data_IF_361123130742
#
_entry.id   IF_361123130742
#
_cell.length_a   1.000
_cell.length_b   1.000
_cell.length_c   1.000
_cell.angle_alpha   90.00
_cell.angle_beta   90.00
_cell.angle_gamma   90.00
#
_symmetry.space_group_name_H-M   'P 1'
#
loop_
_entity.id
_entity.type
_entity.pdbx_description
1 polymer ?
#
# COMPACT_ATOMS: atom_id res chain seq x y z
N UNK A 1 40.74 -10.91 12.45
CA UNK A 1 40.67 -11.05 10.43
C UNK A 1 40.66 -12.34 10.02
N UNK A 2 39.89 -13.81 10.86
CA UNK A 2 40.32 -14.84 10.00
C UNK A 2 38.72 -15.38 9.15
N UNK A 3 37.34 -14.82 9.58
CA UNK A 3 36.56 -14.95 9.03
C UNK A 3 36.73 -13.85 7.59
N UNK A 4 36.82 -13.11 7.25
CA UNK A 4 37.01 -12.47 6.28
C UNK A 4 38.12 -13.73 5.24
N UNK A 5 39.20 -13.89 5.68
CA UNK A 5 39.73 -15.11 4.91
C UNK A 5 39.20 -16.23 4.63
N UNK A 6 38.13 -16.55 5.30
CA UNK A 6 37.41 -18.09 5.06
C UNK A 6 36.32 -17.36 3.76
N UNK A 7 35.95 -16.25 4.04
CA UNK A 7 35.09 -15.82 2.66
C UNK A 7 35.63 -15.64 1.77
N UNK A 8 36.90 -15.54 1.87
CA UNK A 8 37.72 -15.18 1.00
C UNK A 8 38.46 -16.40 -0.23
N UNK A 9 38.12 -17.80 0.58
CA UNK A 9 38.46 -19.34 0.42
C UNK A 9 36.89 -19.98 0.19
N UNK A 10 35.92 -19.47 0.20
CA UNK A 10 34.83 -20.00 -0.03
C UNK A 10 34.77 -20.95 -1.04
N UNK A 11 34.54 -22.39 -0.31
CA UNK A 11 34.61 -23.45 -1.70
C UNK A 11 33.17 -23.72 -1.65
N UNK A 12 32.47 -23.70 -0.97
CA UNK A 12 31.17 -23.92 -0.29
C UNK A 12 29.94 -22.89 -1.25
N UNK A 13 30.27 -22.38 -1.75
CA UNK A 13 29.86 -21.17 -2.57
C UNK A 13 28.87 -20.45 -2.25
N UNK A 14 28.88 -19.98 -0.61
CA UNK A 14 27.75 -19.19 0.22
C UNK A 14 27.95 -17.55 -0.48
N UNK A 15 29.48 -17.09 -1.09
CA UNK A 15 29.51 -15.98 -1.26
C UNK A 15 28.73 -15.69 -2.75
N UNK A 16 28.57 -17.03 -3.85
CA UNK A 16 27.85 -16.93 -5.09
C UNK A 16 26.28 -16.48 -4.70
N UNK A 17 26.67 -17.46 -3.55
CA UNK A 17 24.58 -17.56 -3.39
C UNK A 17 24.35 -15.91 -2.72
N UNK A 18 25.28 -15.36 -1.79
CA UNK A 18 24.67 -14.08 -1.54
C UNK A 18 24.58 -12.98 -2.41
N UNK A 19 25.50 -13.18 -3.12
CA UNK A 19 25.27 -12.31 -5.16
C UNK A 19 24.26 -12.62 -5.57
N UNK A 20 23.75 -13.94 -5.81
CA UNK A 20 22.83 -14.05 -6.24
C UNK A 20 21.38 -13.60 -5.67
N UNK A 21 21.17 -13.44 -4.39
CA UNK A 21 20.17 -13.19 -3.62
C UNK A 21 20.03 -11.48 -3.80
N UNK A 22 21.05 -11.14 -3.42
CA UNK A 22 21.40 -9.33 -4.10
C UNK A 22 20.37 -8.75 -5.44
N UNK A 23 21.91 -9.86 -6.73
CA UNK A 23 20.98 -9.50 -7.47
C UNK A 23 19.44 -9.84 -7.99
N UNK A 24 18.96 -10.99 -7.47
CA UNK A 24 17.60 -11.17 -7.66
C UNK A 24 16.62 -10.01 -6.71
N UNK A 25 17.27 -9.45 -5.67
CA UNK A 25 15.90 -8.34 -5.16
C UNK A 25 16.28 -7.28 -5.31
N UNK A 26 17.44 -6.59 -6.27
CA UNK A 26 17.60 -5.59 -6.95
C UNK A 26 16.86 -5.85 -8.31
N UNK A 27 17.10 -6.77 -9.33
CA UNK A 27 15.81 -7.12 -9.65
C UNK A 27 14.27 -6.84 -9.77
N UNK A 28 13.68 -7.69 -8.95
CA UNK A 28 12.67 -7.55 -8.14
C UNK A 28 12.07 -6.12 -8.25
N UNK A 29 13.22 -5.35 -7.19
CA UNK A 29 13.02 -3.87 -7.36
C UNK A 29 12.59 -3.06 -8.70
N UNK A 30 13.48 -3.55 -9.40
CA UNK A 30 13.75 -2.61 -10.35
C UNK A 30 12.55 -2.69 -11.84
N UNK A 31 12.23 -4.21 -11.51
CA UNK A 31 10.92 -4.88 -12.25
C UNK A 31 9.58 -4.13 -12.28
N UNK A 32 9.26 -3.92 -10.76
CA UNK A 32 8.33 -3.24 -10.00
C UNK A 32 8.49 -2.12 -10.20
N UNK A 33 9.11 -1.15 -9.97
CA UNK A 33 9.43 0.35 -10.17
C UNK A 33 9.34 0.41 -11.88
N UNK A 34 10.47 -0.16 -12.68
CA UNK A 34 9.48 -0.02 -14.33
C UNK A 34 8.64 -0.64 -14.95
N UNK A 35 7.24 -1.58 -14.02
CA UNK A 35 6.55 -1.55 -14.77
C UNK A 35 5.37 -0.25 -13.93
N UNK A 36 5.76 -0.43 -12.98
CA UNK A 36 4.72 1.01 -12.85
C UNK A 36 5.04 2.70 -13.58
N UNK A 37 6.68 2.54 -14.09
CA UNK A 37 6.58 3.86 -14.55
C UNK A 37 5.69 3.75 -15.86
N UNK A 38 5.99 2.51 -16.36
CA UNK A 38 5.83 2.23 -17.92
C UNK A 38 4.13 2.63 -17.65
N UNK A 39 3.22 2.17 -16.65
CA UNK A 39 2.22 2.22 -16.62
C UNK A 39 1.74 3.65 -16.37
N UNK A 40 2.40 4.49 -15.88
CA UNK A 40 2.48 5.96 -15.45
C UNK A 40 2.46 6.56 -16.77
N UNK A 41 3.47 6.11 -17.52
CA UNK A 41 4.27 6.85 -19.00
C UNK A 41 2.87 6.42 -19.91
N UNK A 42 2.24 5.39 -20.26
CA UNK A 42 0.82 5.38 -20.89
C UNK A 42 -0.20 6.08 -20.42
N UNK A 43 -0.37 6.02 -19.01
CA UNK A 43 -1.74 6.85 -18.68
C UNK A 43 -1.69 7.98 -18.97
N UNK A 44 -0.37 8.59 -18.62
CA UNK A 44 0.07 10.13 -19.12
C UNK A 44 -0.54 10.18 -20.56
N UNK A 45 0.15 9.33 -21.38
CA UNK A 45 -0.44 9.87 -23.32
C UNK A 45 -1.67 9.61 -23.12
N UNK A 46 -2.39 8.76 -22.83
CA UNK A 46 -3.66 8.47 -22.98
C UNK A 46 -4.28 9.65 -22.37
N UNK A 47 -4.43 10.00 -21.47
CA UNK A 47 -5.04 11.25 -20.98
C UNK A 47 -4.73 12.41 -22.02
N UNK A 48 -3.35 12.80 -22.93
CA UNK A 48 -3.00 13.83 -23.76
C UNK A 48 -3.93 13.40 -24.86
N UNK A 49 -4.32 11.72 -25.40
CA UNK A 49 -5.07 11.79 -26.71
C UNK A 49 -6.35 12.02 -26.20
N UNK A 50 -7.11 11.93 -25.39
CA UNK A 50 -8.32 11.77 -24.97
C UNK A 50 -8.61 13.42 -24.61
N UNK A 51 -7.29 14.53 -24.00
CA UNK A 51 -7.43 15.37 -24.27
C UNK A 51 -7.42 16.30 -25.88
N UNK A 52 -6.76 15.57 -26.68
CA UNK A 52 -6.83 16.11 -28.20
C UNK A 52 -8.16 16.04 -28.61
N UNK A 53 -8.86 14.74 -28.57
CA UNK A 53 -9.88 14.27 -28.78
C UNK A 53 -11.29 14.92 -28.33
N UNK A 54 -11.35 15.64 -26.71
CA UNK A 54 -11.78 16.86 -26.73
C UNK A 54 -12.24 18.06 -27.32
N UNK A 55 -11.14 18.29 -27.68
CA UNK A 55 -10.54 19.61 -27.84
C UNK A 55 -11.16 19.72 -29.74
N UNK A 56 -11.68 18.70 -30.29
CA UNK A 56 -12.63 18.30 -31.38
C UNK A 56 -13.90 18.95 -31.48
N UNK A 57 -14.76 20.14 -32.46
CA UNK A 57 -15.86 20.66 -32.25
C UNK A 57 -16.58 19.24 -32.51
N UNK A 58 -17.69 18.98 -31.56
CA UNK A 58 -18.68 18.00 -31.78
C UNK A 58 -20.15 18.14 -32.04
N UNK A 59 -20.46 19.65 -32.22
CA UNK A 59 -21.62 20.84 -32.14
C UNK A 59 -21.72 20.16 -34.00
N UNK A 60 -23.09 19.97 -34.21
CA UNK A 60 -23.56 19.68 -34.99
C UNK A 60 -24.90 20.64 -35.63
N UNK A 61 -25.25 20.96 -36.48
CA UNK A 61 -26.58 21.36 -36.83
C UNK A 61 -27.54 20.92 -38.33
N UNK A 62 -28.50 20.59 -38.48
CA UNK A 62 -29.44 20.15 -38.92
C UNK A 62 -30.50 21.47 -39.15
N UNK A 63 -30.10 21.92 -40.33
CA UNK A 63 -31.94 22.74 -41.01
C UNK A 63 -32.64 21.85 -40.86
N UNK A 64 -33.97 22.51 -40.39
CA UNK A 64 -35.18 21.53 -40.74
C UNK A 64 -36.11 22.29 -42.25
N UNK A 65 -36.59 21.22 -43.21
CA UNK A 65 -37.30 21.46 -44.66
C UNK A 65 -38.80 21.82 -44.17
N UNK A 66 -38.87 22.93 -44.95
CA UNK A 66 -40.21 23.70 -45.08
C UNK A 66 -40.59 23.58 -46.65
N UNK A 67 -41.73 22.59 -46.93
CA UNK A 67 -42.13 22.81 -47.87
C UNK A 67 -43.62 22.72 -48.29
N UNK A 68 -44.45 23.24 -49.23
CA UNK A 68 -46.03 23.51 -49.77
C UNK A 68 -46.09 23.84 -47.93
N UNK A 69 -47.00 22.97 -47.69
CA UNK A 69 -47.74 22.98 -46.20
C UNK A 69 -47.17 21.60 -45.23
N UNK A 70 -45.76 21.02 -45.20
CA UNK A 70 -45.03 20.24 -45.08
C UNK A 70 -44.00 21.40 -43.96
N UNK A 71 -43.76 20.62 -42.72
CA UNK A 71 -42.57 21.45 -41.94
C UNK A 71 -42.10 20.13 -41.32
N UNK A 72 -40.68 20.30 -41.36
CA UNK A 72 -39.61 19.44 -40.51
C UNK A 72 -38.82 19.92 -39.60
N UNK A 73 -39.05 19.58 -38.67
CA UNK A 73 -37.68 20.58 -37.69
C UNK A 73 -36.85 19.96 -37.60
N UNK A 74 -35.68 21.09 -37.74
CA UNK A 74 -34.37 20.62 -37.48
C UNK A 74 -34.03 19.97 -36.23
N UNK A 75 -32.66 19.92 -36.12
CA UNK A 75 -31.65 19.63 -34.80
C UNK A 75 -30.51 19.98 -34.78
N UNK A 76 -30.30 20.51 -33.74
CA UNK A 76 -29.09 21.26 -33.20
C UNK A 76 -28.34 20.97 -31.79
N UNK A 77 -27.13 20.68 -31.65
CA UNK A 77 -26.13 20.26 -30.34
C UNK A 77 -25.26 21.58 -30.49
N UNK A 78 -25.03 21.81 -29.45
CA UNK A 78 -23.67 22.95 -29.57
C UNK A 78 -22.80 22.30 -28.11
N UNK A 79 -21.78 22.20 -28.09
CA UNK A 79 -20.65 21.62 -27.54
C UNK A 79 -20.60 22.33 -26.36
N UNK A 80 -20.63 22.42 -24.92
CA UNK A 80 -19.51 23.42 -24.09
C UNK A 80 -18.12 23.59 -24.37
N UNK A 81 -17.87 24.62 -24.16
CA UNK A 81 -16.43 25.19 -24.03
C UNK A 81 -15.52 23.66 -23.18
N UNK A 82 -14.47 24.01 -24.17
CA UNK A 82 -13.49 23.16 -24.12
C UNK A 82 -13.26 23.34 -22.84
N UNK A 83 -12.27 24.40 -22.57
CA UNK A 83 -12.00 25.07 -21.52
C UNK A 83 -12.85 24.44 -20.26
N UNK A 84 -14.03 24.79 -20.34
CA UNK A 84 -15.09 24.27 -18.90
C UNK A 84 -15.08 22.65 -18.46
N UNK A 85 -15.24 21.99 -20.21
CA UNK A 85 -14.90 20.75 -20.12
C UNK A 85 -14.07 20.18 -19.22
N UNK A 86 -12.59 20.50 -19.32
CA UNK A 86 -11.34 19.75 -18.51
C UNK A 86 -11.16 20.84 -17.23
N UNK A 87 -11.90 21.57 -17.18
CA UNK A 87 -11.86 21.82 -15.90
C UNK A 87 -12.53 21.13 -14.56
N UNK A 88 -13.98 21.06 -15.47
CA UNK A 88 -14.86 19.98 -14.70
C UNK A 88 -14.37 18.42 -14.42
N UNK A 89 -13.81 17.81 -15.27
CA UNK A 89 -12.73 16.84 -14.99
C UNK A 89 -11.34 16.90 -13.93
N UNK A 90 -10.72 18.25 -14.52
CA UNK A 90 -9.09 17.91 -13.44
C UNK A 90 -10.06 18.54 -11.78
N UNK A 91 -11.60 18.81 -11.74
CA UNK A 91 -12.18 19.10 -10.34
C UNK A 91 -11.94 17.47 -9.99
N UNK A 92 -12.91 16.89 -10.60
CA UNK A 92 -13.29 15.03 -10.22
C UNK A 92 -12.02 14.15 -10.12
N UNK A 93 -10.78 14.45 -10.57
CA UNK A 93 -9.69 14.04 -10.58
C UNK A 93 -9.08 14.27 -9.31
N UNK A 94 -9.06 15.88 -9.17
CA UNK A 94 -8.58 16.16 -7.40
C UNK A 94 -9.56 15.95 -6.46
N UNK A 95 -10.55 15.65 -6.39
CA UNK A 95 -11.76 15.35 -5.47
C UNK A 95 -11.36 13.33 -5.60
N UNK A 96 -11.16 12.80 -6.45
CA UNK A 96 -10.60 11.55 -6.16
C UNK A 96 -9.68 11.14 -5.70
N UNK A 97 -8.27 11.61 -5.78
CA UNK A 97 -7.27 11.55 -5.41
C UNK A 97 -7.25 12.12 -3.79
N UNK A 98 -8.02 13.31 -3.94
CA UNK A 98 -8.08 13.57 -2.20
C UNK A 98 -8.99 12.49 -1.42
N UNK A 99 -9.86 11.92 -1.88
CA UNK A 99 -10.58 10.56 -1.30
C UNK A 99 -9.33 9.45 -1.14
N UNK A 100 -8.51 8.87 -2.20
CA UNK A 100 -7.58 8.04 -2.32
C UNK A 100 -7.19 8.15 -0.65
N UNK A 101 -6.29 9.22 -0.95
CA UNK A 101 -5.33 9.63 0.24
C UNK A 101 -5.99 9.77 1.58
N UNK A 102 -7.35 10.19 1.47
CA UNK A 102 -7.63 9.94 2.95
C UNK A 102 -8.19 8.35 3.66
N UNK A 103 -8.48 7.59 2.36
CA UNK A 103 -8.71 5.96 2.25
C UNK A 103 -7.01 5.41 3.30
N UNK A 104 -6.10 5.77 2.48
CA UNK A 104 -4.87 5.25 3.01
C UNK A 104 -4.34 5.98 4.14
N UNK A 105 -4.77 7.09 4.62
CA UNK A 105 -4.60 7.74 5.65
C UNK A 105 -5.13 7.03 6.57
N UNK A 106 -6.59 6.36 6.49
CA UNK A 106 -7.21 6.07 7.62
C UNK A 106 -7.13 4.61 7.97
N UNK A 107 -6.49 3.76 7.20
CA UNK A 107 -5.69 2.49 6.67
C UNK A 107 -4.67 2.34 7.66
N UNK A 108 -3.52 3.59 7.48
CA UNK A 108 -2.20 3.58 8.22
C UNK A 108 -2.72 4.16 9.96
N UNK A 109 -3.59 4.94 10.13
CA UNK A 109 -4.03 4.52 11.50
C UNK A 109 -4.65 3.23 11.87
N UNK A 110 -5.51 3.10 11.26
CA UNK A 110 -6.40 1.75 12.07
C UNK A 110 -5.25 0.56 11.80
N UNK A 111 -4.26 0.60 11.14
CA UNK A 111 -3.18 -0.58 11.60
C UNK A 111 -2.29 -0.25 12.50
N UNK A 112 -2.28 1.45 12.66
CA UNK A 112 -1.24 1.91 13.68
C UNK A 112 -2.33 1.31 15.31
N UNK A 113 -3.39 1.81 15.29
CA UNK A 113 -3.79 1.26 16.41
C UNK A 113 -4.52 -0.27 16.53
N UNK A 114 -4.23 -1.51 15.63
CA UNK A 114 -4.31 -2.80 15.86
C UNK A 114 -2.68 -2.75 16.54
N UNK A 115 -1.76 -2.30 15.85
CA UNK A 115 -0.16 -2.60 16.20
C UNK A 115 -0.12 -2.33 18.10
N UNK A 116 -0.86 -1.02 18.52
CA UNK A 116 -0.81 -0.45 19.89
C UNK A 116 -1.94 -1.57 20.56
N UNK A 117 -2.71 -1.96 20.06
CA UNK A 117 -3.64 -3.10 21.02
C UNK A 117 -2.74 -4.31 20.80
N UNK A 118 -2.41 -4.55 19.85
CA UNK A 118 -1.17 -6.18 19.61
C UNK A 118 -0.18 -5.79 21.17
N UNK A 119 0.15 -4.92 20.83
CA UNK A 119 2.21 -4.21 22.40
C UNK A 119 0.74 -4.71 23.33
N UNK A 120 0.04 -3.87 23.54
CA UNK A 120 -0.80 -4.16 25.17
C UNK A 120 -1.46 -5.36 25.24
N UNK A 121 -1.73 -5.75 24.59
CA UNK A 121 -2.08 -7.86 24.53
C UNK A 121 -0.76 -8.51 25.47
N UNK A 122 0.60 -8.45 24.54
CA UNK A 122 1.76 -8.76 24.58
C UNK A 122 2.27 -8.66 26.26
N UNK A 123 2.26 -7.30 26.40
CA UNK A 123 2.57 -6.64 27.87
C UNK A 123 1.75 -7.29 28.67
N UNK A 124 0.60 -7.59 28.76
CA UNK A 124 -0.30 -8.26 30.08
C UNK A 124 -0.24 -9.54 30.11
N UNK A 125 0.42 -10.18 29.02
CA UNK A 125 0.70 -11.48 28.75
C UNK A 125 2.04 -12.05 29.48
N UNK A 126 2.90 -11.02 29.16
CA UNK A 126 4.11 -10.98 30.00
C UNK A 126 3.88 -11.28 31.16
N UNK A 127 2.90 -9.50 32.03
CA UNK A 127 2.92 -9.75 33.36
C UNK A 127 2.09 -10.79 33.83
N UNK A 128 1.11 -11.48 33.45
CA UNK A 128 0.51 -12.69 33.55
C UNK A 128 1.34 -13.91 34.26
N UNK A 129 2.50 -13.96 33.11
CA UNK A 129 3.62 -15.06 33.26
C UNK A 129 4.41 -14.86 34.42
N UNK A 130 4.92 -13.55 34.17
CA UNK A 130 6.08 -13.24 35.66
C UNK A 130 5.46 -13.78 37.19
N UNK A 131 3.76 -13.19 37.14
CA UNK A 131 2.70 -13.54 38.09
C UNK A 131 2.58 -15.17 38.25
N UNK A 132 2.70 -15.80 37.39
CA UNK A 132 2.29 -17.28 37.30
C UNK A 132 3.84 -17.91 37.88
N UNK A 133 4.83 -17.20 37.11
CA UNK A 133 6.10 -17.80 37.83
C UNK A 133 7.05 -17.56 39.10
N UNK A 134 6.53 -16.44 39.36
CA UNK A 134 6.44 -15.54 40.84
C UNK A 134 5.66 -16.92 41.77
N UNK A 135 3.91 -16.76 41.35
CA UNK A 135 3.43 -17.49 42.31
C UNK A 135 3.72 -19.17 42.45
N UNK A 136 4.26 -20.46 41.27
CA UNK A 136 5.11 -20.78 41.54
C UNK A 136 6.76 -21.43 42.34
N UNK A 137 7.50 -20.02 42.04
CA UNK A 137 8.36 -20.00 42.86
C UNK A 137 7.96 -19.79 44.54
N UNK A 138 6.66 -19.37 44.86
CA UNK A 138 6.84 -19.34 46.11
C UNK A 138 6.32 -20.75 46.81
N UNK A 139 5.84 -21.19 46.25
CA UNK A 139 5.03 -22.23 46.33
C UNK A 139 6.09 -23.80 46.16
N UNK A 140 7.06 -23.71 45.48
CA UNK A 140 8.16 -24.49 45.85
C UNK A 140 8.96 -24.40 46.93
N UNK A 141 9.14 -23.03 47.13
CA UNK A 141 10.14 -22.72 48.70
C UNK A 141 9.10 -22.79 50.05
N UNK A 142 8.07 -22.84 49.82
CA UNK A 142 7.00 -23.43 51.02
C UNK A 142 7.20 -25.31 51.17
N UNK A 143 7.21 -25.78 49.99
CA UNK A 143 7.61 -27.28 49.96
C UNK A 143 8.51 -27.89 50.14
N UNK A 144 9.90 -27.27 50.66
CA UNK A 144 10.90 -26.91 50.79
C UNK A 144 11.22 -26.28 52.18
N UNK A 145 10.44 -25.88 52.90
CA UNK A 145 11.20 -26.04 54.26
C UNK A 145 11.43 -27.61 55.24
N UNK A 146 12.95 -27.00 55.82
CA UNK A 146 13.72 -28.04 56.51
C UNK A 146 12.87 -28.07 57.87
N UNK A 147 12.31 -29.73 58.27
CA UNK A 147 12.44 -30.81 59.26
C UNK A 147 13.34 -31.76 58.58
N UNK A 148 13.98 -31.39 59.42
CA UNK A 148 14.70 -32.63 59.80
C UNK A 148 16.43 -32.32 60.78
N UNK A 149 16.28 -30.89 61.21
CA UNK A 149 17.05 -31.21 62.32
C UNK A 149 17.05 -32.08 63.64
N UNK A 150 17.45 -33.24 63.17
CA UNK A 150 17.73 -34.77 64.06
C UNK A 150 18.96 -34.39 64.45
N UNK A 151 18.82 -33.87 66.37
CA UNK A 151 19.83 -34.01 67.08
C UNK A 151 20.75 -35.43 66.87
N UNK A 152 22.17 -34.62 67.24
CA UNK A 152 23.34 -36.21 67.72
C UNK A 152 24.39 -35.45 68.72
N UNK A 153 24.11 -35.29 69.69
CA UNK A 153 25.41 -35.17 70.85
C UNK A 153 26.84 -36.09 70.09
#
# INVERSE_FOLDING_TARGET
>A
MQWLKSLWVDEMGSVLTAEAVLLSTMGVVGATVGLNMASDSVDQELRDVAHSLRHLDQSYEVAGHSSCRAKTAGSSFQQEDVKKSIQRLDKVERELEAEYKKQQKALEKHEEELLQKLRRQAEQERRKAEEEERKGRNTKKKLRKPGDDDDDD
#
